data_IF_073716888315
#
_entry.id   IF_073716888315
#
_cell.length_a   1.000
_cell.length_b   1.000
_cell.length_c   1.000
_cell.angle_alpha   90.00
_cell.angle_beta   90.00
_cell.angle_gamma   90.00
#
_symmetry.space_group_name_H-M   'P 1'
#
loop_
_entity.id
_entity.type
_entity.pdbx_description
1 polymer ?
#
# COMPACT_ATOMS: atom_id res chain seq x y z
N UNK A 1 -13.01 8.90 -22.77
CA UNK A 1 -11.53 9.30 -22.53
C UNK A 1 -10.96 10.45 -23.16
N UNK A 2 -11.33 10.94 -24.42
CA UNK A 2 -10.17 11.94 -25.33
C UNK A 2 -9.04 12.70 -24.74
N UNK A 3 -10.06 13.27 -23.74
CA UNK A 3 -9.27 14.60 -22.46
C UNK A 3 -8.30 14.27 -21.58
N UNK A 4 -7.97 12.61 -21.66
CA UNK A 4 -7.20 11.95 -20.33
C UNK A 4 -5.84 12.08 -21.12
N UNK A 5 -4.60 12.25 -20.74
CA UNK A 5 -3.45 11.80 -20.74
C UNK A 5 -3.30 10.10 -21.25
N UNK A 6 -2.33 10.03 -21.26
CA UNK A 6 -2.11 8.10 -21.26
C UNK A 6 -1.54 8.28 -19.92
N UNK A 7 -1.04 8.38 -18.72
CA UNK A 7 -0.63 8.33 -17.53
C UNK A 7 -2.30 8.34 -16.77
N UNK A 8 -3.20 9.46 -16.82
CA UNK A 8 -4.52 9.41 -16.21
C UNK A 8 -5.22 8.14 -16.56
N UNK A 9 -5.45 7.91 -17.73
CA UNK A 9 -5.95 6.08 -18.70
C UNK A 9 -5.23 5.01 -17.54
N UNK A 10 -4.22 4.90 -17.35
CA UNK A 10 -3.42 4.05 -17.20
C UNK A 10 -3.82 3.83 -15.72
N UNK A 11 -3.42 4.69 -14.71
CA UNK A 11 -4.36 5.23 -13.57
C UNK A 11 -5.56 4.65 -13.49
N UNK A 12 -6.55 5.38 -13.97
CA UNK A 12 -8.48 4.76 -14.30
C UNK A 12 -8.30 3.18 -14.19
N UNK A 13 -7.78 3.36 -15.92
CA UNK A 13 -7.89 1.61 -16.02
C UNK A 13 -7.49 0.61 -14.54
N UNK A 14 -6.59 0.67 -13.93
CA UNK A 14 -5.82 0.31 -12.76
C UNK A 14 -7.03 0.82 -11.76
N UNK A 15 -7.46 1.66 -11.84
CA UNK A 15 -8.10 2.10 -9.84
C UNK A 15 -9.44 0.93 -10.39
N UNK A 16 -9.96 1.55 -11.82
CA UNK A 16 -11.29 0.52 -12.01
C UNK A 16 -11.15 -0.89 -11.91
N UNK A 17 -10.26 -1.27 -12.27
CA UNK A 17 -10.01 -2.88 -12.21
C UNK A 17 -9.56 -3.17 -10.84
N UNK A 18 -9.06 -2.62 -9.58
CA UNK A 18 -8.70 -2.82 -8.07
C UNK A 18 -10.17 -2.56 -7.53
N UNK A 19 -10.82 -1.73 -7.82
CA UNK A 19 -12.42 -1.70 -7.86
C UNK A 19 -13.31 -2.81 -8.19
N UNK A 20 -13.14 -3.13 -9.50
CA UNK A 20 -14.03 -4.55 -9.86
C UNK A 20 -13.65 -5.67 -9.14
N UNK A 21 -12.58 -5.91 -8.64
CA UNK A 21 -11.52 -7.25 -7.74
C UNK A 21 -12.19 -7.27 -6.70
N UNK A 22 -12.28 -6.00 -5.71
CA UNK A 22 -12.85 -5.74 -4.29
C UNK A 22 -14.27 -5.95 -4.42
N UNK A 23 -14.99 -5.43 -5.17
CA UNK A 23 -16.28 -6.07 -5.48
C UNK A 23 -16.37 -7.03 -6.15
N UNK A 24 -16.10 -7.69 -6.82
CA UNK A 24 -16.22 -9.37 -6.65
C UNK A 24 -15.62 -10.30 -5.73
N UNK A 25 -15.05 -10.17 -4.21
CA UNK A 25 -14.48 -10.06 -3.63
C UNK A 25 -13.19 -11.02 -4.02
N UNK A 26 -13.05 -10.62 -4.98
CA UNK A 26 -11.40 -11.69 -5.37
C UNK A 26 -10.39 -10.23 -4.39
N UNK A 27 -9.26 -11.43 -4.67
CA UNK A 27 -7.95 -10.67 -4.16
C UNK A 27 -7.17 -10.06 -5.21
N UNK A 28 -6.25 -8.69 -4.57
CA UNK A 28 -6.08 -6.98 -5.26
C UNK A 28 -4.85 -7.67 -4.98
N UNK A 29 -4.52 -8.32 -6.00
CA UNK A 29 -2.63 -8.77 -6.75
C UNK A 29 -2.51 -8.18 -7.83
N UNK A 30 -1.06 -7.67 -8.20
CA UNK A 30 -0.88 -7.21 -9.89
C UNK A 30 -1.40 -8.40 -10.56
N UNK A 31 -1.20 -9.53 -10.63
CA UNK A 31 -1.67 -10.43 -11.64
C UNK A 31 -3.38 -10.69 -11.80
N UNK A 32 -3.94 -10.16 -11.16
CA UNK A 32 -5.47 -10.34 -11.14
C UNK A 32 -6.20 -8.54 -12.03
N UNK A 33 -5.27 -7.61 -11.51
CA UNK A 33 -5.69 -6.31 -11.81
C UNK A 33 -4.76 -6.46 -13.32
N UNK A 34 -4.01 -7.12 -13.50
CA UNK A 34 -3.75 -7.22 -15.57
C UNK A 34 -4.60 -8.19 -16.17
N UNK A 35 -4.74 -9.25 -15.28
CA UNK A 35 -5.87 -10.21 -15.81
C UNK A 35 -6.73 -9.41 -16.51
N UNK A 36 -7.92 -8.55 -15.46
CA UNK A 36 -9.23 -7.53 -16.02
C UNK A 36 -8.63 -6.99 -16.94
N UNK A 37 -7.45 -5.99 -17.11
CA UNK A 37 -7.34 -4.88 -18.08
C UNK A 37 -7.29 -5.82 -19.23
N UNK A 38 -6.24 -6.97 -19.74
CA UNK A 38 -6.16 -7.39 -20.47
C UNK A 38 -7.67 -8.01 -20.95
N UNK A 39 -8.20 -8.33 -20.15
CA UNK A 39 -10.02 -8.91 -20.17
C UNK A 39 -10.84 -7.77 -20.99
N UNK A 40 -10.46 -6.46 -20.45
CA UNK A 40 -10.81 -5.09 -21.14
C UNK A 40 -10.40 -4.49 -22.08
N UNK A 41 -9.06 -4.90 -22.89
CA UNK A 41 -8.45 -4.33 -23.80
C UNK A 41 -7.83 -3.20 -23.47
N UNK A 42 -7.13 -3.26 -21.99
CA UNK A 42 -6.63 -2.11 -21.50
C UNK A 42 -5.00 -2.84 -21.46
N UNK A 43 -4.19 -3.35 -22.19
CA UNK A 43 -3.09 -4.49 -22.78
C UNK A 43 -1.99 -3.07 -22.61
N UNK A 44 -2.41 -1.40 -22.99
CA UNK A 44 -1.20 -0.32 -23.18
C UNK A 44 -0.83 0.05 -21.56
N UNK A 45 -1.43 -0.33 -20.49
CA UNK A 45 -1.13 0.14 -19.40
C UNK A 45 -0.12 -0.21 -18.94
N UNK A 46 0.76 1.13 -18.13
CA UNK A 46 2.08 0.63 -17.75
C UNK A 46 2.54 -0.16 -16.33
N UNK A 47 3.07 -1.14 -16.37
CA UNK A 47 3.05 -2.77 -15.58
C UNK A 47 3.44 -1.65 -14.07
N UNK A 48 3.65 -0.42 -14.08
CA UNK A 48 4.48 0.54 -12.93
C UNK A 48 2.70 0.19 -12.06
N UNK A 49 1.84 0.44 -12.63
CA UNK A 49 0.47 0.79 -12.04
C UNK A 49 0.05 -0.19 -11.50
N UNK A 50 -0.27 -1.12 -12.28
CA UNK A 50 -0.94 -2.18 -11.23
C UNK A 50 -0.11 -3.18 -10.33
N UNK A 51 1.78 -2.75 -10.13
CA UNK A 51 2.51 -3.23 -8.95
C UNK A 51 2.00 -2.10 -7.45
N UNK A 52 2.06 -1.04 -7.85
CA UNK A 52 1.82 -0.64 -6.83
C UNK A 52 0.49 0.22 -6.06
N UNK A 53 -0.11 -0.64 -7.13
CA UNK A 53 -1.94 -0.19 -6.91
C UNK A 53 -2.49 -1.89 -5.98
N UNK A 54 -1.56 -3.15 -5.79
CA UNK A 54 -1.96 -4.11 -5.67
C UNK A 54 -0.68 -3.87 -4.15
N UNK A 55 0.36 -3.48 -4.07
CA UNK A 55 1.25 -3.05 -2.81
C UNK A 55 0.48 -1.94 -2.10
N UNK A 56 -0.02 -0.92 -2.54
CA UNK A 56 -0.93 -0.30 -1.66
C UNK A 56 -2.19 -0.86 -1.13
N UNK A 57 -3.09 -1.17 -2.06
CA UNK A 57 -4.53 -1.78 -1.69
C UNK A 57 -4.51 -3.61 -1.36
N UNK A 58 -3.19 -3.84 -1.08
CA UNK A 58 -3.21 -5.28 -0.26
C UNK A 58 -4.21 -5.48 0.91
N UNK A 59 -4.62 -4.88 1.66
CA UNK A 59 -6.00 -5.68 2.29
C UNK A 59 -6.95 -4.86 1.94
N UNK A 60 -8.19 -4.97 1.65
CA UNK A 60 -9.72 -4.85 0.82
C UNK A 60 -9.96 -3.60 2.27
N UNK A 61 -9.34 -3.45 4.05
CA UNK A 61 -9.66 -2.01 4.91
C UNK A 61 -9.01 -1.43 4.32
N UNK A 62 -8.48 -0.91 3.21
CA UNK A 62 -7.48 0.14 2.83
C UNK A 62 -8.21 0.52 1.54
N UNK A 63 -9.22 -0.24 1.33
CA UNK A 63 -10.00 0.51 -0.08
C UNK A 63 -11.08 0.69 0.38
N UNK A 64 -11.62 0.10 1.40
CA UNK A 64 -12.87 1.00 2.28
C UNK A 64 -12.49 2.08 3.15
N UNK A 65 -11.25 2.58 3.21
CA UNK A 65 -11.28 3.70 3.96
C UNK A 65 -11.11 4.94 2.64
N UNK A 66 -10.58 4.07 1.81
CA UNK A 66 -10.47 5.51 0.60
C UNK A 66 -11.65 5.60 -0.23
N UNK A 67 -12.33 4.76 -0.32
CA UNK A 67 -13.77 4.83 -0.08
C UNK A 67 -14.53 5.41 0.69
N UNK A 68 -14.55 5.26 2.32
CA UNK A 68 -15.54 6.19 3.12
C UNK A 68 -14.97 7.65 3.42
N UNK A 69 -13.77 7.83 3.35
CA UNK A 69 -13.03 8.80 3.92
C UNK A 69 -12.24 9.29 3.02
N UNK A 70 -12.98 9.51 1.62
CA UNK A 70 -12.14 10.58 0.54
C UNK A 70 -11.14 11.51 0.67
N UNK A 71 -10.27 11.88 1.43
CA UNK A 71 -9.05 12.61 1.48
C UNK A 71 -8.24 12.11 2.65
N UNK A 72 -8.01 10.89 2.90
CA UNK A 72 -7.28 10.27 4.22
C UNK A 72 -5.96 9.86 3.72
N UNK A 73 -6.38 9.52 2.53
CA UNK A 73 -5.04 8.50 1.78
C UNK A 73 -4.57 9.13 0.41
N UNK A 74 -3.52 9.49 0.22
CA UNK A 74 -3.22 9.95 -0.92
C UNK A 74 -1.77 10.94 -1.06
N UNK A 75 -0.50 10.70 -0.41
CA UNK A 75 0.55 11.23 -0.46
C UNK A 75 1.15 10.93 -1.80
N UNK A 76 0.62 11.54 -3.20
CA UNK A 76 1.56 11.29 -4.31
C UNK A 76 1.44 12.13 -5.41
N UNK A 77 2.16 12.98 -5.35
CA UNK A 77 2.60 13.62 -6.55
C UNK A 77 1.88 14.79 -7.64
N UNK A 78 1.21 16.26 -7.31
CA UNK A 78 1.75 17.01 -8.50
C UNK A 78 0.64 16.79 -9.04
N UNK A 79 -0.40 17.70 -8.80
CA UNK A 79 -1.26 18.69 -9.65
C UNK A 79 -2.27 19.73 -9.15
N UNK A 80 -1.73 20.70 -9.43
CA UNK A 80 -2.44 21.97 -8.52
C UNK A 80 -3.71 22.26 -9.16
N UNK A 81 -4.63 22.71 -8.27
CA UNK A 81 -6.25 23.15 -8.49
C UNK A 81 -6.54 22.88 -6.89
N UNK A 82 -6.38 24.23 -6.34
CA UNK A 82 -6.92 24.18 -4.63
C UNK A 82 -8.03 24.41 -4.40
N UNK A 83 -8.06 24.02 -2.81
CA UNK A 83 -9.73 24.94 -2.10
C UNK A 83 -9.98 24.10 -1.33
N UNK A 84 -9.71 24.57 0.29
CA UNK A 84 -10.62 24.60 1.09
C UNK A 84 -11.05 22.81 1.43
N UNK A 85 -11.02 22.45 3.20
CA UNK A 85 -10.92 23.25 4.14
C UNK A 85 -10.87 22.76 5.46
N UNK A 86 -10.47 23.04 6.31
CA UNK A 86 -10.65 23.05 7.70
C UNK A 86 -11.68 21.60 8.12
N UNK A 87 -10.54 21.08 9.09
CA UNK A 87 -11.21 19.90 10.25
C UNK A 87 -10.44 19.65 11.34
N UNK A 88 -10.13 20.84 11.96
CA UNK A 88 -9.67 20.30 13.10
C UNK A 88 -10.58 19.00 14.35
N UNK A 89 -9.70 18.56 14.87
CA UNK A 89 -9.82 18.09 16.62
C UNK A 89 -9.29 16.70 16.55
N UNK A 90 -8.30 17.05 18.02
CA UNK A 90 -7.95 16.38 18.89
C UNK A 90 -9.05 15.60 19.66
N UNK A 91 -8.63 14.49 20.26
CA UNK A 91 -9.12 13.83 21.44
C UNK A 91 -9.15 12.27 21.31
N UNK A 92 -7.74 12.39 21.99
CA UNK A 92 -8.04 11.85 23.36
C UNK A 92 -8.85 10.28 23.81
N UNK A 93 -8.45 9.07 23.86
CA UNK A 93 -9.08 8.51 24.83
C UNK A 93 -7.64 7.10 24.63
N UNK A 94 -7.28 6.85 26.35
CA UNK A 94 -6.65 5.82 26.56
C UNK A 94 -6.84 4.67 26.81
N UNK A 95 -5.65 3.42 27.50
CA UNK A 95 -6.64 2.55 28.25
C UNK A 95 -6.88 1.09 27.09
N UNK A 96 -6.24 0.42 27.09
CA UNK A 96 -6.41 -1.15 26.61
C UNK A 96 -4.68 -1.90 27.11
N UNK A 97 -4.42 -2.14 27.67
CA UNK A 97 -3.70 -2.85 28.63
C UNK A 97 -3.88 -4.15 28.31
N UNK A 98 -2.28 -5.04 27.78
CA UNK A 98 -2.07 -6.92 28.47
C UNK A 98 -2.95 -7.34 27.50
N UNK A 99 -2.19 -8.16 26.41
CA UNK A 99 -1.97 -9.79 27.13
C UNK A 99 -1.50 -9.83 25.06
N UNK A 100 0.44 -9.79 25.22
CA UNK A 100 1.47 -10.50 24.23
C UNK A 100 2.27 -10.55 25.27
N UNK A 101 2.23 -11.42 25.89
CA UNK A 101 3.10 -12.41 26.32
C UNK A 101 3.59 -13.53 25.54
N UNK A 102 4.96 -13.87 25.06
CA UNK A 102 4.76 -15.09 24.39
C UNK A 102 4.97 -15.09 22.79
N UNK A 103 6.07 -13.97 22.27
CA UNK A 103 6.52 -14.95 21.19
C UNK A 103 8.09 -14.13 20.53
N UNK A 104 8.76 -13.05 21.48
CA UNK A 104 9.96 -12.20 21.11
C UNK A 104 11.34 -13.05 21.75
N UNK A 105 11.39 -14.29 22.15
CA UNK A 105 12.52 -15.02 22.81
C UNK A 105 13.61 -15.45 21.08
N UNK A 106 13.19 -14.91 20.40
CA UNK A 106 13.67 -15.45 18.86
C UNK A 106 14.16 -14.20 17.82
N UNK A 107 14.39 -13.25 18.85
CA UNK A 107 15.20 -12.09 18.22
C UNK A 107 16.80 -12.48 18.00
N UNK A 108 17.07 -12.64 17.12
CA UNK A 108 18.27 -13.80 16.95
C UNK A 108 19.85 -12.91 16.95
N UNK A 109 20.76 -13.02 17.64
CA UNK A 109 22.32 -12.93 17.18
C UNK A 109 22.62 -11.55 17.42
N UNK A 110 22.77 -10.75 18.29
CA UNK A 110 23.59 -9.44 18.05
C UNK A 110 25.18 -10.11 19.08
N UNK A 111 25.34 -11.27 18.76
CA UNK A 111 26.69 -11.76 19.08
C UNK A 111 27.80 -11.76 17.75
N UNK A 112 27.66 -11.33 16.57
CA UNK A 112 28.60 -10.64 15.55
C UNK A 112 28.55 -9.15 14.95
N UNK A 113 28.54 -8.42 15.82
CA UNK A 113 28.99 -7.05 15.35
C UNK A 113 30.12 -6.73 16.55
N UNK A 114 30.92 -7.83 17.02
CA UNK A 114 32.53 -7.07 17.64
C UNK A 114 32.94 -9.00 17.94
N UNK A 115 32.91 -9.33 16.77
CA UNK A 115 33.18 -10.52 16.42
C UNK A 115 34.08 -10.80 15.18
N UNK A 116 35.32 -9.83 14.58
CA UNK A 116 36.49 -9.72 13.45
C UNK A 116 37.25 -8.77 14.63
N UNK A 117 38.16 -9.37 15.23
CA UNK A 117 39.62 -9.64 15.01
C UNK A 117 40.16 -10.90 15.61
N UNK A 118 40.67 -11.73 14.56
CA UNK A 118 41.85 -12.79 14.67
C UNK A 118 43.33 -12.15 15.41
N UNK A 119 42.92 -12.65 16.66
CA UNK A 119 44.38 -13.37 17.63
C UNK A 119 44.43 -13.59 19.26
N UNK A 120 44.10 -14.98 18.95
CA UNK A 120 46.02 -14.91 19.71
C UNK A 120 46.51 -15.24 20.83
N UNK A 121 47.12 -16.39 21.47
CA UNK A 121 47.50 -16.23 22.36
C UNK A 121 47.01 -17.79 23.47
N UNK A 122 47.40 -18.42 23.82
CA UNK A 122 47.75 -19.36 24.52
C UNK A 122 47.87 -18.98 26.41
N UNK A 123 46.77 -19.30 27.18
CA UNK A 123 46.89 -20.06 28.62
C UNK A 123 45.94 -21.06 29.09
#
# INVERSE_FOLDING_TARGET
MDKLTKAQKDEYATTFAALALFDGGAEITSGQINTLLEATGNTEVEAFYPIIFANFLSSPEKIMDLICSPGGGGGGGGGGGGGGGDGDAAAEEEVAEEEVEEEEADMGGGMDMFGGDDAGGDY
#
